data_IF_167097778011
#
_entry.id   IF_167097778011
#
_cell.length_a   1.000
_cell.length_b   1.000
_cell.length_c   1.000
_cell.angle_alpha   90.00
_cell.angle_beta   90.00
_cell.angle_gamma   90.00
#
_symmetry.space_group_name_H-M   'P 1'
#
loop_
_entity.id
_entity.type
_entity.pdbx_description
1 polymer ?
#
# COMPACT_ATOMS: atom_id res chain seq x y z
N UNK A 1 -0.04 20.18 13.90
CA UNK A 1 -0.33 19.41 12.86
C UNK A 1 -0.46 17.90 12.76
N UNK A 2 -1.20 17.31 11.78
CA UNK A 2 -1.51 15.51 11.55
C UNK A 2 -0.71 15.36 10.97
N UNK A 3 0.13 14.33 11.16
CA UNK A 3 1.06 13.47 10.60
C UNK A 3 0.57 12.11 10.80
N UNK A 4 1.35 11.46 9.68
CA UNK A 4 1.06 9.98 9.98
C UNK A 4 1.97 9.09 9.41
N UNK A 5 2.29 7.91 10.05
CA UNK A 5 3.58 6.79 9.96
C UNK A 5 3.20 6.23 8.37
N UNK A 6 4.04 6.21 7.48
CA UNK A 6 3.75 5.27 6.22
C UNK A 6 4.02 3.82 6.63
N UNK A 7 4.54 3.22 8.01
CA UNK A 7 5.06 2.10 7.53
C UNK A 7 3.74 1.43 8.64
N UNK A 8 3.76 2.22 9.95
CA UNK A 8 2.27 1.66 10.56
C UNK A 8 1.26 2.33 10.95
N UNK A 9 0.89 2.99 9.72
CA UNK A 9 -0.43 4.30 9.36
C UNK A 9 -0.54 4.56 10.88
N UNK A 10 -0.27 4.87 11.65
CA UNK A 10 -0.45 5.44 12.99
C UNK A 10 -0.60 7.28 12.80
N UNK A 11 -1.61 7.99 13.31
CA UNK A 11 -1.55 9.34 13.14
C UNK A 11 -0.99 9.41 14.55
N UNK A 12 0.01 10.78 14.70
CA UNK A 12 0.42 11.36 15.50
C UNK A 12 -0.07 13.28 15.31
N UNK A 13 -0.07 13.91 16.65
CA UNK A 13 -0.42 14.82 16.85
C UNK A 13 1.22 16.00 17.18
N UNK A 14 1.70 16.96 16.60
CA UNK A 14 2.78 17.24 16.79
C UNK A 14 3.52 18.39 15.61
N UNK A 15 4.93 18.49 15.68
CA UNK A 15 5.47 19.00 14.83
C UNK A 15 6.99 18.57 14.26
N UNK A 16 7.05 18.53 13.19
CA UNK A 16 8.39 17.93 12.47
C UNK A 16 8.71 16.83 13.09
N UNK A 17 8.14 15.50 12.48
CA UNK A 17 8.77 13.93 12.91
C UNK A 17 9.44 13.86 11.79
N UNK A 18 10.61 13.59 12.35
CA UNK A 18 11.44 12.44 11.43
C UNK A 18 11.68 11.17 11.88
N UNK A 19 11.41 10.74 12.92
CA UNK A 19 11.27 9.09 13.18
C UNK A 19 9.73 9.14 13.78
N UNK A 20 8.73 7.35 13.38
CA UNK A 20 8.04 7.67 13.85
C UNK A 20 7.84 7.06 15.03
N UNK A 21 7.15 8.31 16.19
CA UNK A 21 7.08 7.98 17.70
C UNK A 21 6.62 6.68 18.40
N UNK A 22 6.06 6.16 17.46
CA UNK A 22 5.08 4.56 17.51
C UNK A 22 6.22 3.05 16.88
N UNK A 23 6.58 3.13 16.04
CA UNK A 23 7.22 2.34 15.57
C UNK A 23 9.23 2.37 14.91
N UNK A 24 9.44 3.76 15.34
CA UNK A 24 10.93 3.89 15.20
C UNK A 24 11.08 4.10 13.12
N UNK A 25 9.92 3.99 12.78
CA UNK A 25 10.15 4.04 11.11
C UNK A 25 11.19 5.63 10.62
N UNK A 26 12.18 6.04 10.45
CA UNK A 26 12.58 7.03 9.79
C UNK A 26 11.33 7.54 8.35
N UNK A 27 10.56 8.36 8.23
CA UNK A 27 9.76 9.05 8.01
C UNK A 27 9.84 9.66 6.77
N UNK A 28 11.18 10.21 6.70
CA UNK A 28 11.38 11.20 5.73
C UNK A 28 12.58 10.21 4.61
N UNK A 29 12.98 8.82 5.17
CA UNK A 29 13.42 7.91 4.38
C UNK A 29 12.22 7.21 2.85
N UNK A 30 10.65 7.70 3.90
CA UNK A 30 9.62 6.87 2.73
C UNK A 30 10.05 8.32 1.38
N UNK A 31 10.08 9.56 1.72
CA UNK A 31 10.25 10.25 0.37
C UNK A 31 10.99 9.77 -0.40
N UNK A 32 12.16 9.01 -0.09
CA UNK A 32 13.09 8.76 -1.29
C UNK A 32 12.63 7.30 -2.03
N UNK A 33 11.70 6.79 -1.22
CA UNK A 33 11.06 5.87 -2.16
C UNK A 33 10.68 6.11 -3.64
N UNK A 34 11.02 4.79 -4.38
CA UNK A 34 10.09 5.40 -5.89
C UNK A 34 8.80 5.18 -5.62
N UNK A 35 7.91 5.31 -6.39
CA UNK A 35 7.14 5.80 -6.82
C UNK A 35 5.69 4.79 -6.92
N UNK A 36 6.34 3.40 -7.20
CA UNK A 36 5.59 2.23 -7.06
C UNK A 36 5.88 1.67 -6.19
N UNK A 37 7.40 1.40 -5.06
CA UNK A 37 7.21 1.37 -4.03
C UNK A 37 6.47 2.10 -2.82
N UNK A 38 6.06 2.92 -3.27
CA UNK A 38 5.22 4.02 -2.24
C UNK A 38 3.44 3.05 -2.07
N UNK A 39 3.31 2.77 -3.49
CA UNK A 39 1.94 2.15 -3.66
C UNK A 39 2.03 0.97 -3.29
N UNK A 40 2.89 0.15 -3.28
CA UNK A 40 2.76 -1.33 -2.72
C UNK A 40 2.53 -1.25 -1.46
N UNK A 41 3.73 0.10 -0.84
CA UNK A 41 3.17 -0.03 0.72
C UNK A 41 2.23 0.55 1.07
N UNK A 42 1.21 1.10 0.33
CA UNK A 42 -0.36 1.68 0.34
C UNK A 42 -1.10 0.25 0.91
N UNK A 43 -0.78 -0.54 0.00
CA UNK A 43 -1.34 -2.07 0.53
C UNK A 43 -1.69 -2.35 1.70
N UNK A 44 -1.22 -1.81 2.45
CA UNK A 44 -1.18 -2.18 4.21
C UNK A 44 -2.09 -1.10 4.72
N UNK A 45 -2.39 -0.41 4.18
CA UNK A 45 -3.51 1.28 4.71
C UNK A 45 -4.57 0.39 5.72
N UNK A 46 -4.81 0.91 6.50
CA UNK A 46 -5.73 0.80 7.62
C UNK A 46 -7.31 0.82 7.20
N UNK A 47 -7.43 2.01 5.86
CA UNK A 47 -8.93 1.90 5.33
C UNK A 47 -9.07 1.26 3.92
N UNK A 48 -9.81 0.35 4.08
CA UNK A 48 -10.11 -0.82 2.65
C UNK A 48 -10.88 -0.19 1.34
N UNK A 49 -10.98 1.34 1.84
CA UNK A 49 -11.39 1.76 0.23
C UNK A 49 -9.80 2.23 -0.24
N UNK A 50 -8.93 2.65 0.34
CA UNK A 50 -7.48 3.13 -0.22
C UNK A 50 -7.09 2.22 -0.67
N UNK A 51 -6.98 0.95 0.01
CA UNK A 51 -6.17 -0.40 -0.17
C UNK A 51 -6.83 -0.65 -1.43
N UNK A 52 -8.12 -0.55 -1.75
CA UNK A 52 -8.75 -0.89 -3.13
C UNK A 52 -8.53 0.11 -4.21
N UNK A 53 -8.05 1.41 -4.20
CA UNK A 53 -7.56 2.24 -4.99
C UNK A 53 -6.12 2.04 -5.52
N UNK A 54 -5.29 1.90 -4.40
CA UNK A 54 -3.97 1.15 -4.89
C UNK A 54 -3.88 -0.10 -5.21
N UNK A 55 -4.65 -1.07 -5.30
CA UNK A 55 -5.04 -1.84 -6.19
C UNK A 55 -5.32 -1.67 -7.70
N UNK A 56 -5.99 -0.89 -7.71
CA UNK A 56 -6.71 -0.42 -9.25
C UNK A 56 -5.63 0.59 -9.66
N UNK A 57 -4.91 1.43 -9.07
CA UNK A 57 -4.00 1.75 -9.54
C UNK A 57 -2.80 1.18 -10.17
N UNK A 58 -2.25 0.03 -9.46
CA UNK A 58 -1.50 -0.82 -9.57
C UNK A 58 -1.99 -1.58 -10.83
N UNK A 59 -2.97 -1.77 -10.74
CA UNK A 59 -3.54 -3.07 -11.58
C UNK A 59 -3.42 -1.96 -13.91
N UNK A 60 -3.91 -0.80 -13.27
CA UNK A 60 -3.96 0.26 -15.13
C UNK A 60 -2.48 0.23 -14.67
N UNK A 61 -1.47 0.10 -13.90
CA UNK A 61 -0.12 0.10 -14.56
C UNK A 61 0.67 -0.70 -15.04
N UNK A 62 -0.30 -2.00 -15.10
CA UNK A 62 0.30 -3.15 -14.96
C UNK A 62 1.60 -3.36 -14.65
N UNK A 63 1.79 -2.75 -13.27
CA UNK A 63 2.92 -2.82 -12.14
C UNK A 63 3.24 -4.16 -12.15
N UNK A 64 3.98 -5.15 -12.74
CA UNK A 64 4.73 -6.04 -12.16
C UNK A 64 4.86 -6.43 -11.32
N UNK A 65 5.81 -6.07 -10.61
CA UNK A 65 6.49 -6.10 -8.82
C UNK A 65 4.90 -6.20 -8.03
N UNK A 66 4.10 -5.74 -8.39
CA UNK A 66 3.07 -5.41 -7.21
C UNK A 66 2.38 -7.18 -7.14
N UNK A 67 2.26 -7.77 -8.45
CA UNK A 67 1.83 -9.31 -7.94
C UNK A 67 2.32 -9.83 -7.12
N UNK A 68 3.38 -10.51 -6.21
CA UNK A 68 3.60 -10.98 -5.03
C UNK A 68 3.03 -9.99 -3.81
N UNK A 69 2.88 -8.85 -4.03
CA UNK A 69 2.29 -8.38 -2.38
C UNK A 69 0.65 -8.40 -2.93
N UNK A 70 -0.05 -8.10 -3.99
CA UNK A 70 -1.43 -8.64 -3.97
C UNK A 70 -2.15 -10.37 -4.19
N UNK A 71 -1.30 -11.02 -4.11
CA UNK A 71 -0.80 -12.41 -3.98
C UNK A 71 -1.33 -12.61 -2.56
N UNK A 72 -0.32 -11.94 -1.69
CA UNK A 72 -0.48 -11.78 -0.24
C UNK A 72 -1.83 -11.22 -0.02
N UNK A 73 -1.98 -10.26 -0.46
CA UNK A 73 -3.24 -9.16 0.02
C UNK A 73 -3.96 -10.44 0.02
N UNK A 74 -4.56 -10.98 -0.70
CA UNK A 74 -5.74 -11.52 -0.96
C UNK A 74 -6.14 -12.73 -0.27
N UNK A 75 -4.75 -13.39 0.12
CA UNK A 75 -4.34 -14.77 1.37
C UNK A 75 -4.27 -14.53 2.53
N UNK A 76 -4.06 -13.55 3.08
CA UNK A 76 -4.28 -12.60 4.51
C UNK A 76 -5.52 -11.76 4.77
N UNK A 77 -6.07 -11.03 3.67
CA UNK A 77 -7.42 -10.32 4.26
C UNK A 77 -8.67 -10.94 4.02
N UNK A 78 -9.20 -10.82 5.19
CA UNK A 78 -10.87 -11.47 5.42
C UNK A 78 -11.99 -10.51 4.68
N UNK A 79 -11.82 -9.22 3.71
CA UNK A 79 -12.14 -8.70 3.29
C UNK A 79 -12.68 -9.17 1.87
N UNK A 80 -13.70 -9.74 1.26
CA UNK A 80 -14.03 -10.49 0.51
C UNK A 80 -13.97 -9.55 -0.85
N UNK A 81 -14.04 -8.24 -0.72
CA UNK A 81 -13.65 -6.93 -2.13
C UNK A 81 -12.27 -6.95 -2.03
N UNK A 82 -11.43 -6.77 -1.24
CA UNK A 82 -10.30 -6.89 -1.53
C UNK A 82 -9.65 -8.14 -1.86
N UNK A 83 -10.21 -9.60 -2.00
CA UNK A 83 -9.69 -10.60 -2.05
C UNK A 83 -9.76 -9.98 -3.86
N UNK A 84 -11.26 -10.49 -4.49
CA UNK A 84 -11.97 -9.98 -5.50
C UNK A 84 -11.37 -8.77 -6.50
N UNK A 85 -11.06 -7.38 -5.68
CA UNK A 85 -9.87 -6.75 -6.79
C UNK A 85 -8.71 -7.29 -6.90
N UNK A 86 -7.63 -7.84 -6.15
CA UNK A 86 -6.61 -8.36 -5.57
C UNK A 86 -6.43 -9.24 -7.25
N UNK A 87 -7.63 -10.62 -7.34
CA UNK A 87 -7.53 -11.13 -8.56
C UNK A 87 -7.70 -10.63 -9.92
N UNK A 88 -8.92 -10.01 -9.76
CA UNK A 88 -8.74 -8.78 -10.69
C UNK A 88 -7.67 -7.95 -11.56
N UNK A 89 -7.00 -7.64 -10.10
CA UNK A 89 -5.60 -6.88 -10.62
C UNK A 89 -4.20 -7.84 -11.29
N UNK A 90 -4.62 -8.51 -10.79
CA UNK A 90 -3.12 -10.10 -10.91
C UNK A 90 -3.54 -10.54 -12.04
N UNK A 91 -5.10 -10.84 -13.14
CA UNK A 91 -5.27 -11.34 -13.80
C UNK A 91 -4.89 -9.79 -14.91
N UNK A 92 -5.21 -8.95 -14.68
CA UNK A 92 -5.28 -7.76 -15.59
C UNK A 92 -3.44 -7.54 -16.04
N UNK A 93 -2.71 -7.46 -14.69
CA UNK A 93 -1.17 -7.32 -15.00
C UNK A 93 -0.76 -8.51 -15.76
N UNK A 94 -1.08 -9.90 -15.57
CA UNK A 94 -0.44 -11.17 -16.40
C UNK A 94 -1.20 -11.47 -17.78
N UNK A 95 -2.15 -10.62 -18.12
CA UNK A 95 -2.70 -10.70 -19.28
C UNK A 95 -1.92 -10.41 -21.10
N UNK A 96 -0.99 -9.82 -20.56
CA UNK A 96 -0.04 -9.02 -21.26
C UNK A 96 1.66 -10.46 -20.74
N UNK A 97 1.29 -11.40 -21.93
CA UNK A 97 1.77 -12.44 -22.11
C UNK A 97 1.81 -12.70 -23.65
#
# INVERSE_FOLDING_TARGET
MRYYCPNCWKDFWGEDFEICPECDYNIKEFDNKDYVDKLINALQHRAGEVRHWIIMILAQRKEKRAVPYLEKLRKETKDPSLVRAAEEAIRKIQAVG
#
